data_IF_096739453158
#
_entry.id   IF_096739453158
#
_cell.length_a   1.000
_cell.length_b   1.000
_cell.length_c   1.000
_cell.angle_alpha   90.00
_cell.angle_beta   90.00
_cell.angle_gamma   90.00
#
_symmetry.space_group_name_H-M   'P 1'
#
loop_
_entity.id
_entity.type
_entity.pdbx_description
1 polymer ?
#
# COMPACT_ATOMS: atom_id res chain seq x y z
N UNK A 1 1.98 -24.38 -0.95
CA UNK A 1 1.04 -24.62 -0.02
C UNK A 1 2.51 -25.10 1.39
N UNK A 2 2.96 -23.74 1.94
CA UNK A 2 3.82 -23.45 3.01
C UNK A 2 3.71 -24.64 4.57
N UNK A 3 4.47 -26.05 4.19
CA UNK A 3 4.84 -26.92 5.50
C UNK A 3 5.77 -26.30 6.10
N UNK A 4 5.34 -25.25 6.93
CA UNK A 4 6.50 -24.44 8.06
C UNK A 4 5.75 -25.44 9.39
N UNK A 5 4.61 -25.36 9.79
CA UNK A 5 4.45 -25.85 10.87
C UNK A 5 3.58 -27.19 10.96
N UNK A 6 3.55 -27.92 12.37
CA UNK A 6 2.74 -29.50 12.04
C UNK A 6 1.27 -29.12 11.62
N UNK A 7 0.74 -30.02 10.99
CA UNK A 7 -0.66 -29.77 9.71
C UNK A 7 -1.28 -29.39 10.59
N UNK A 8 -1.86 -29.29 11.75
CA UNK A 8 -2.92 -29.13 12.40
C UNK A 8 -3.14 -27.16 13.12
N UNK A 9 -1.75 -27.37 13.47
CA UNK A 9 -1.05 -25.74 13.38
C UNK A 9 -1.23 -24.88 12.46
N UNK A 10 -0.85 -25.72 10.99
CA UNK A 10 -0.55 -24.71 10.22
C UNK A 10 -1.70 -24.20 9.79
N UNK A 11 -3.56 -25.00 9.68
CA UNK A 11 -4.16 -24.50 8.76
C UNK A 11 -4.78 -23.63 10.15
N UNK A 12 -5.24 -23.27 10.98
CA UNK A 12 -5.27 -22.81 12.42
C UNK A 12 -4.41 -21.10 12.47
N UNK A 13 -3.00 -21.36 11.91
CA UNK A 13 -2.31 -20.26 12.14
C UNK A 13 -2.14 -19.26 10.45
N UNK A 14 -2.58 -20.26 9.55
CA UNK A 14 -3.10 -19.68 7.98
C UNK A 14 -4.52 -18.78 8.55
N UNK A 15 -5.37 -19.19 9.01
CA UNK A 15 -6.36 -18.53 9.44
C UNK A 15 -6.45 -17.35 10.53
N UNK A 16 -5.65 -17.55 11.41
CA UNK A 16 -5.08 -16.65 12.17
C UNK A 16 -4.46 -15.32 11.41
N UNK A 17 -3.50 -15.66 10.50
CA UNK A 17 -2.63 -14.54 9.97
C UNK A 17 -3.31 -14.07 8.88
N UNK A 18 -4.34 -14.64 8.09
CA UNK A 18 -5.44 -14.14 6.87
C UNK A 18 -6.61 -13.04 7.73
N UNK A 19 -7.04 -13.31 8.85
CA UNK A 19 -7.51 -12.63 9.43
C UNK A 19 -6.53 -11.59 10.73
N UNK A 20 -6.17 -11.53 10.62
CA UNK A 20 -4.73 -10.27 11.08
C UNK A 20 -4.72 -9.48 10.38
N UNK A 21 -4.39 -10.12 9.16
CA UNK A 21 -3.85 -9.14 7.58
C UNK A 21 -4.67 -8.32 7.48
N UNK A 22 -6.27 -9.28 7.00
CA UNK A 22 -7.22 -8.48 6.72
C UNK A 22 -7.49 -7.42 7.66
N UNK A 23 -7.61 -7.68 8.85
CA UNK A 23 -8.25 -6.45 9.71
C UNK A 23 -7.15 -5.39 9.82
N UNK A 24 -6.28 -5.81 9.83
CA UNK A 24 -4.98 -4.63 10.11
C UNK A 24 -5.24 -3.81 8.79
N UNK A 25 -5.15 -4.27 7.45
CA UNK A 25 -5.21 -3.71 6.16
C UNK A 25 -6.31 -2.82 5.96
N UNK A 26 -7.33 -2.80 6.58
CA UNK A 26 -8.97 -2.45 6.51
C UNK A 26 -8.66 -1.26 7.83
N UNK A 27 -8.33 -0.99 8.59
CA UNK A 27 -7.76 -0.27 9.96
C UNK A 27 -6.70 0.55 9.71
N UNK A 28 -5.70 -0.03 9.07
CA UNK A 28 -4.47 1.11 8.27
C UNK A 28 -5.00 1.55 6.86
N UNK A 29 -6.09 1.49 6.23
CA UNK A 29 -6.70 1.77 5.28
C UNK A 29 -7.41 3.20 5.84
N UNK A 30 -7.81 3.07 6.46
CA UNK A 30 -8.64 4.03 7.38
C UNK A 30 -8.47 5.14 8.22
N UNK A 31 -6.76 4.82 8.87
CA UNK A 31 -6.03 5.41 9.42
C UNK A 31 -5.62 6.32 8.46
N UNK A 32 -4.69 5.67 7.08
CA UNK A 32 -4.15 6.28 6.07
C UNK A 32 -4.76 7.85 5.71
N UNK A 33 -6.62 6.72 5.56
CA UNK A 33 -7.59 7.95 4.75
C UNK A 33 -7.61 9.42 5.40
N UNK A 34 -7.36 9.16 6.55
CA UNK A 34 -7.43 10.07 7.86
C UNK A 34 -6.45 11.20 7.85
N UNK A 35 -5.51 10.62 7.90
CA UNK A 35 -3.89 11.22 7.70
C UNK A 35 -3.72 12.04 6.44
N UNK A 36 -3.87 11.39 5.50
CA UNK A 36 -3.56 11.77 4.10
C UNK A 36 -4.86 13.01 3.80
N UNK A 37 -5.99 12.97 3.89
CA UNK A 37 -7.44 14.07 4.45
C UNK A 37 -6.31 15.32 4.83
N UNK A 38 -6.12 14.63 6.86
CA UNK A 38 -5.50 15.60 7.24
C UNK A 38 -4.14 16.42 6.69
N UNK A 39 -3.41 15.64 6.19
CA UNK A 39 -2.14 16.64 5.55
C UNK A 39 -2.58 17.65 4.54
N UNK A 40 -3.25 17.00 3.68
CA UNK A 40 -4.26 17.96 1.92
C UNK A 40 -4.86 19.09 3.07
N UNK A 41 -5.42 18.98 3.81
CA UNK A 41 -6.44 19.59 4.69
C UNK A 41 -5.46 21.24 4.55
N UNK A 42 -4.63 21.01 5.90
CA UNK A 42 -3.54 21.36 6.51
C UNK A 42 -2.91 22.13 5.19
N UNK A 43 -2.21 21.56 4.47
CA UNK A 43 -1.42 22.21 3.15
C UNK A 43 -2.08 23.10 2.44
N UNK A 44 -3.70 23.54 2.27
CA UNK A 44 -4.58 23.71 1.51
C UNK A 44 -4.60 25.15 2.44
N UNK A 45 -4.59 24.95 3.66
CA UNK A 45 -4.62 26.74 4.21
C UNK A 45 -3.65 27.27 4.26
N UNK A 46 -2.26 26.75 3.82
CA UNK A 46 -1.08 27.96 3.48
C UNK A 46 -1.76 28.76 2.28
N UNK A 47 -2.72 27.89 0.98
CA UNK A 47 -3.09 28.27 -0.01
C UNK A 47 -4.36 29.15 -0.42
N UNK A 48 -4.60 29.76 1.03
CA UNK A 48 -6.07 29.76 1.39
C UNK A 48 -7.22 29.18 0.73
N UNK A 49 -7.22 28.07 1.40
CA UNK A 49 -8.47 27.23 1.13
C UNK A 49 -9.24 27.50 1.99
N UNK A 50 -10.40 27.35 1.31
CA UNK A 50 -12.33 27.64 1.87
C UNK A 50 -12.70 26.39 1.99
N UNK A 51 -13.12 25.83 3.15
CA UNK A 51 -13.80 24.71 2.92
C UNK A 51 -14.21 23.75 4.42
N UNK A 52 -15.18 22.65 4.71
CA UNK A 52 -14.91 22.02 5.71
C UNK A 52 -14.06 20.77 5.59
N UNK A 53 -13.21 20.50 6.55
CA UNK A 53 -12.69 19.18 6.89
C UNK A 53 -13.31 18.24 6.46
N UNK A 54 -14.84 17.77 6.55
CA UNK A 54 -15.77 16.43 6.35
C UNK A 54 -15.40 16.72 4.84
N UNK A 55 -15.95 17.85 4.03
CA UNK A 55 -15.48 17.94 2.48
C UNK A 55 -14.14 17.48 2.04
N UNK A 56 -13.10 17.72 2.66
CA UNK A 56 -11.78 17.02 2.14
C UNK A 56 -11.47 15.55 2.48
N UNK A 57 -11.98 15.18 3.69
CA UNK A 57 -12.24 13.87 3.29
C UNK A 57 -13.02 12.92 3.11
N UNK A 58 -14.22 13.16 2.30
CA UNK A 58 -15.25 12.76 1.33
C UNK A 58 -14.35 12.36 0.00
N UNK A 59 -13.84 13.51 -0.13
CA UNK A 59 -12.91 13.82 -1.52
C UNK A 59 -11.73 12.98 -1.51
N UNK A 60 -11.28 13.08 -0.64
CA UNK A 60 -9.79 11.92 -0.49
C UNK A 60 -9.96 10.39 -0.45
N UNK A 61 -11.14 10.51 0.37
CA UNK A 61 -11.71 8.61 -0.10
C UNK A 61 -12.36 8.17 -1.37
N UNK A 62 -12.37 9.41 -2.40
CA UNK A 62 -12.58 8.99 -3.62
C UNK A 62 -11.33 8.78 -4.58
N UNK A 63 -10.15 9.70 -4.05
CA UNK A 63 -8.84 8.90 -4.55
C UNK A 63 -8.50 7.82 -3.88
N UNK A 64 -8.98 7.00 -3.65
CA UNK A 64 -8.54 6.03 -2.78
C UNK A 64 -9.17 4.50 -3.87
N UNK A 65 -10.49 5.00 -4.76
CA UNK A 65 -10.95 4.23 -5.90
C UNK A 65 -9.62 3.31 -6.61
N UNK A 66 -8.90 3.97 -7.23
CA UNK A 66 -8.03 3.23 -8.11
C UNK A 66 -7.06 2.17 -7.58
N UNK A 67 -7.30 2.42 -6.13
CA UNK A 67 -6.46 1.25 -5.21
C UNK A 67 -7.43 -0.33 -4.90
N UNK A 68 -8.65 -0.07 -4.91
CA UNK A 68 -9.47 -1.31 -5.03
C UNK A 68 -9.77 -2.41 -6.22
N UNK A 69 -9.41 -0.87 -7.56
CA UNK A 69 -8.71 -1.47 -9.01
C UNK A 69 -7.64 -2.33 -8.44
N UNK A 70 -6.72 -1.81 -8.19
CA UNK A 70 -4.88 -2.31 -8.16
C UNK A 70 -5.47 -3.64 -7.35
N UNK A 71 -5.95 -4.10 -6.01
CA UNK A 71 -6.10 -5.09 -5.45
C UNK A 71 -6.83 -6.41 -6.49
N UNK A 72 -7.66 -5.81 -6.90
CA UNK A 72 -8.50 -7.19 -7.92
C UNK A 72 -7.22 -7.53 -9.06
N UNK A 73 -5.83 -6.81 -9.35
CA UNK A 73 -5.09 -7.15 -10.43
C UNK A 73 -3.73 -7.66 -9.54
N UNK A 74 -3.75 -7.20 -8.79
CA UNK A 74 -2.18 -7.36 -8.03
C UNK A 74 -2.25 -8.88 -7.01
N UNK A 75 -3.64 -9.26 -6.72
CA UNK A 75 -4.45 -10.46 -6.02
C UNK A 75 -3.77 -11.49 -6.60
N UNK A 76 -3.73 -11.71 -8.31
CA UNK A 76 -4.30 -12.80 -8.99
C UNK A 76 -2.41 -12.96 -9.37
N UNK A 77 -1.91 -11.84 -9.65
CA UNK A 77 -0.88 -11.44 -10.03
C UNK A 77 0.53 -11.85 -8.66
N UNK A 78 0.43 -11.72 -7.66
CA UNK A 78 0.36 -12.30 -6.26
C UNK A 78 0.30 -13.75 -6.01
N UNK A 79 -0.93 -14.18 -6.49
CA UNK A 79 -0.97 -15.99 -6.41
C UNK A 79 -0.54 -16.60 -7.39
N UNK A 80 -0.03 -16.15 -8.71
CA UNK A 80 0.42 -16.47 -9.86
C UNK A 80 2.15 -16.84 -9.53
N UNK A 81 2.39 -15.90 -9.05
CA UNK A 81 4.19 -15.68 -8.23
C UNK A 81 4.34 -16.58 -7.44
N UNK A 82 3.35 -16.55 -6.59
CA UNK A 82 3.46 -17.38 -4.95
C UNK A 82 3.49 -18.68 -4.97
N UNK A 83 2.47 -19.07 -6.06
CA UNK A 83 2.14 -20.42 -6.68
C UNK A 83 3.16 -21.37 -7.32
N UNK A 84 3.91 -20.61 -7.96
CA UNK A 84 5.20 -21.07 -8.42
C UNK A 84 6.53 -21.28 -7.98
N UNK A 85 6.55 -19.98 -6.43
CA UNK A 85 7.71 -19.87 -5.82
C UNK A 85 8.13 -21.14 -4.96
N UNK A 86 9.51 -21.36 -5.47
CA UNK A 86 9.98 -22.80 -4.68
C UNK A 86 10.48 -22.60 -3.55
N UNK A 87 9.39 -22.86 -1.98
CA UNK A 87 10.14 -22.38 -1.07
C UNK A 87 10.51 -23.59 -0.06
N UNK A 88 12.21 -23.03 0.21
CA UNK A 88 12.88 -23.95 1.09
C UNK A 88 11.95 -24.73 2.68
N UNK A 89 11.88 -25.85 2.94
CA UNK A 89 11.57 -26.15 4.21
C UNK A 89 12.57 -25.95 5.08
N UNK A 90 12.64 -24.84 6.39
CA UNK A 90 13.64 -24.90 7.00
C UNK A 90 13.34 -25.78 8.38
N UNK A 91 14.69 -26.11 8.99
CA UNK A 91 14.81 -27.15 10.23
C UNK A 91 14.32 -26.05 11.11
N UNK A 92 14.69 -26.17 12.23
CA UNK A 92 14.34 -25.41 13.53
C UNK A 92 15.62 -25.02 13.93
N UNK A 93 16.61 -26.25 13.76
CA UNK A 93 18.02 -25.36 13.86
C UNK A 93 18.11 -24.13 12.97
N UNK A 94 18.03 -23.64 11.47
CA UNK A 94 17.87 -22.84 10.39
C UNK A 94 17.39 -21.31 10.92
N UNK A 95 16.01 -21.74 11.90
CA UNK A 95 14.80 -21.07 11.79
C UNK A 95 15.40 -19.85 13.46
N UNK A 96 16.52 -20.63 14.24
CA UNK A 96 17.12 -19.99 15.00
C UNK A 96 17.98 -18.59 14.31
N UNK A 97 18.55 -19.08 13.00
CA UNK A 97 19.56 -18.49 12.31
C UNK A 97 18.64 -17.10 11.81
N UNK A 98 19.14 -16.21 12.14
CA UNK A 98 18.57 -14.85 11.53
C UNK A 98 18.84 -14.51 10.09
N UNK A 99 20.10 -14.80 9.85
CA UNK A 99 20.95 -14.85 8.20
C UNK A 99 19.96 -15.94 7.52
N UNK A 100 19.82 -16.75 7.93
CA UNK A 100 18.99 -18.22 6.61
C UNK A 100 17.48 -17.76 6.65
N UNK A 101 17.09 -17.52 7.80
CA UNK A 101 15.73 -16.71 7.75
C UNK A 101 15.56 -15.54 6.65
N UNK A 102 16.53 -14.32 6.88
CA UNK A 102 16.31 -13.31 5.90
C UNK A 102 17.10 -13.87 4.16
N UNK A 103 17.95 -14.77 4.30
CA UNK A 103 17.98 -15.23 2.54
C UNK A 103 16.97 -16.07 2.55
N UNK A 104 15.96 -17.04 3.20
CA UNK A 104 14.99 -17.50 2.79
C UNK A 104 13.63 -16.51 2.25
N UNK A 105 13.72 -15.38 2.90
CA UNK A 105 12.40 -15.10 3.10
C UNK A 105 12.52 -13.66 1.40
N UNK A 106 14.23 -13.72 1.52
CA UNK A 106 14.34 -12.73 -0.06
C UNK A 106 13.87 -13.76 -1.71
N UNK A 107 14.06 -14.93 -0.97
CA UNK A 107 14.05 -15.73 -1.97
C UNK A 107 12.55 -16.26 -2.67
N UNK A 108 11.59 -16.31 -1.60
CA UNK A 108 10.40 -16.38 -1.40
C UNK A 108 9.47 -15.59 -2.68
N UNK A 109 9.82 -13.87 -2.47
CA UNK A 109 9.36 -12.89 -3.32
C UNK A 109 10.56 -12.74 -4.58
N UNK A 110 9.82 -12.94 -5.79
CA UNK A 110 10.35 -13.14 -7.34
C UNK A 110 10.36 -11.56 -7.66
N UNK A 111 12.23 -11.04 -7.99
CA UNK A 111 12.05 -9.85 -8.56
C UNK A 111 11.27 -9.15 -10.05
N UNK A 112 10.65 -10.16 -10.29
CA UNK A 112 9.53 -9.91 -11.48
C UNK A 112 8.01 -9.48 -11.00
N UNK A 113 8.00 -9.73 -9.76
CA UNK A 113 6.88 -9.87 -8.86
C UNK A 113 6.69 -8.45 -8.70
N UNK A 114 7.69 -8.15 -7.90
CA UNK A 114 8.14 -6.82 -6.97
C UNK A 114 8.28 -5.34 -8.41
N UNK A 115 8.56 -5.91 -9.30
CA UNK A 115 8.69 -4.94 -10.50
C UNK A 115 7.12 -4.57 -10.70
N UNK A 116 6.46 -5.32 -11.07
CA UNK A 116 5.39 -5.72 -11.40
C UNK A 116 4.27 -5.04 -10.79
N UNK A 117 4.32 -5.23 -9.15
CA UNK A 117 3.61 -4.30 -8.02
C UNK A 117 4.03 -2.79 -8.20
N UNK A 118 5.60 -2.87 -8.49
CA UNK A 118 5.60 -1.47 -8.78
C UNK A 118 5.38 -0.61 -9.59
N UNK A 119 5.28 -1.13 -11.08
CA UNK A 119 4.59 -0.36 -11.92
C UNK A 119 3.37 -0.18 -11.63
N UNK A 120 2.32 -0.67 -11.03
CA UNK A 120 0.96 -0.75 -10.85
C UNK A 120 0.80 0.49 -9.82
N UNK A 121 1.87 0.10 -8.70
CA UNK A 121 2.10 1.11 -8.06
C UNK A 121 1.86 2.77 -8.06
N UNK A 122 2.89 3.00 -9.02
CA UNK A 122 2.84 3.84 -10.14
C UNK A 122 1.64 4.67 -10.52
N UNK A 123 1.12 3.80 -11.56
CA UNK A 123 -0.12 3.76 -12.30
C UNK A 123 -1.18 4.32 -11.57
N UNK A 124 -1.50 3.58 -10.26
CA UNK A 124 -2.23 3.92 -9.29
C UNK A 124 -1.81 4.89 -8.51
N UNK A 125 -0.87 5.53 -8.63
CA UNK A 125 -0.80 6.63 -7.76
C UNK A 125 -0.74 7.99 -7.98
N UNK A 126 -0.51 7.68 -10.17
CA UNK A 126 -0.86 9.16 -11.04
C UNK A 126 -2.34 8.86 -10.61
N UNK A 127 -3.06 8.14 -11.18
CA UNK A 127 -4.59 8.63 -11.20
C UNK A 127 -5.31 8.41 -9.90
N UNK A 128 -4.69 8.73 -8.37
CA UNK A 128 -4.88 8.70 -7.28
C UNK A 128 -4.59 10.54 -7.02
N UNK A 129 -3.41 10.62 -7.65
CA UNK A 129 -2.80 12.52 -7.62
C UNK A 129 -4.24 13.28 -8.83
N UNK A 130 -4.77 12.87 -9.81
CA UNK A 130 -5.31 13.06 -10.38
C UNK A 130 -6.52 13.31 -10.02
N UNK A 131 -7.30 12.64 -9.21
CA UNK A 131 -8.72 12.15 -8.49
C UNK A 131 -8.67 13.23 -7.52
N UNK A 132 -7.27 13.14 -6.53
CA UNK A 132 -6.96 14.30 -5.24
C UNK A 132 -6.89 16.05 -5.41
N UNK A 133 -6.28 16.19 -6.70
CA UNK A 133 -6.35 17.08 -7.35
C UNK A 133 -7.52 17.80 -7.61
N UNK A 134 -8.12 17.20 -8.55
CA UNK A 134 -9.83 18.11 -8.73
C UNK A 134 -10.90 17.69 -7.24
N UNK A 135 -10.47 16.60 -6.31
CA UNK A 135 -11.09 16.49 -5.02
C UNK A 135 -10.85 17.54 -3.88
N UNK A 136 -9.55 18.15 -4.26
CA UNK A 136 -9.33 19.10 -3.16
C UNK A 136 -9.59 20.51 -4.19
N UNK A 137 -9.65 20.85 -5.30
CA UNK A 137 -10.22 22.21 -5.84
C UNK A 137 -11.77 22.20 -5.69
N UNK A 138 -12.14 20.85 -5.75
CA UNK A 138 -13.50 21.48 -5.10
C UNK A 138 -13.71 21.55 -3.67
N UNK A 139 -13.23 20.69 -2.74
CA UNK A 139 -13.66 20.72 -1.30
C UNK A 139 -12.52 22.01 -0.67
N UNK A 140 -11.99 22.71 -1.28
CA UNK A 140 -11.29 23.88 -0.56
C UNK A 140 -11.38 24.87 -1.39
N UNK A 141 -11.89 24.95 -2.88
CA UNK A 141 -12.00 25.59 -3.00
C UNK A 141 -10.83 26.97 -3.72
N UNK A 142 -9.82 26.03 -4.40
CA UNK A 142 -8.57 26.65 -4.58
C UNK A 142 -8.48 26.50 -6.03
N UNK A 143 -7.57 27.07 -7.14
CA UNK A 143 -7.54 26.90 -7.90
C UNK A 143 -6.69 25.43 -8.40
N UNK A 144 -6.93 24.93 -9.61
CA UNK A 144 -6.60 23.48 -9.99
C UNK A 144 -4.73 23.72 -10.19
N UNK A 145 -3.80 24.69 -9.92
CA UNK A 145 -2.49 24.57 -9.82
C UNK A 145 -2.16 24.46 -8.55
N UNK A 146 -2.89 24.58 -7.45
CA UNK A 146 -2.78 25.03 -6.35
C UNK A 146 -3.32 23.72 -5.51
N UNK A 147 -4.32 23.68 -6.30
CA UNK A 147 -5.30 21.96 -5.70
C UNK A 147 -4.31 20.70 -6.10
N UNK A 148 -3.46 20.99 -7.23
CA UNK A 148 -2.49 19.84 -7.71
C UNK A 148 -1.00 19.70 -6.52
N UNK A 149 -0.58 21.31 -6.39
CA UNK A 149 -0.04 21.12 -5.26
C UNK A 149 0.05 20.40 -3.75
N UNK A 150 -0.96 20.62 -3.59
CA UNK A 150 -1.71 20.05 -2.11
C UNK A 150 -1.29 18.69 -2.27
N UNK A 151 -2.09 18.53 -3.28
CA UNK A 151 -2.29 16.59 -3.46
C UNK A 151 -0.83 16.02 -3.90
N UNK A 152 0.16 16.66 -4.71
CA UNK A 152 1.54 16.23 -5.05
C UNK A 152 2.53 15.76 -4.10
N UNK A 153 2.21 17.07 -3.37
CA UNK A 153 2.92 16.81 -1.40
C UNK A 153 2.79 15.07 -0.80
N UNK A 154 1.57 14.83 -0.70
CA UNK A 154 1.55 13.54 0.36
C UNK A 154 1.73 12.82 -1.14
N UNK A 155 1.35 12.48 -1.97
CA UNK A 155 1.83 11.69 -3.06
C UNK A 155 3.15 10.87 -3.65
N UNK A 156 4.26 12.40 -3.62
CA UNK A 156 5.23 12.16 -4.05
C UNK A 156 6.38 11.52 -2.73
N UNK A 157 5.93 11.90 -1.48
CA UNK A 157 6.19 11.37 0.09
C UNK A 157 6.12 10.54 0.01
N UNK A 158 4.65 9.71 -0.34
CA UNK A 158 4.35 8.53 -0.56
C UNK A 158 4.91 7.29 -1.37
N UNK A 159 5.32 7.86 -2.28
CA UNK A 159 6.11 7.52 -3.75
C UNK A 159 7.58 7.52 -2.99
N UNK A 160 8.11 8.11 -2.94
CA UNK A 160 9.76 8.25 -2.41
C UNK A 160 9.79 7.25 -1.52
N UNK A 161 9.01 7.13 -0.72
CA UNK A 161 9.28 6.03 0.55
C UNK A 161 8.93 4.58 0.01
N UNK A 162 7.93 4.07 -0.54
CA UNK A 162 7.99 3.45 -1.39
C UNK A 162 8.96 3.01 -2.42
N UNK A 163 9.63 3.78 -3.19
CA UNK A 163 11.08 3.79 -3.74
C UNK A 163 12.32 3.45 -3.57
N UNK A 164 12.57 3.78 -1.78
CA UNK A 164 13.05 3.75 -1.06
C UNK A 164 12.87 1.90 -0.09
N UNK A 165 11.80 1.75 0.06
CA UNK A 165 11.20 0.45 0.44
C UNK A 165 11.82 -0.49 -0.35
N UNK A 166 11.55 -0.02 -1.84
CA UNK A 166 11.68 -1.32 -3.01
C UNK A 166 13.11 -1.52 -3.14
N UNK A 167 14.23 -0.02 -3.31
CA UNK A 167 15.41 -0.04 -3.17
C UNK A 167 16.19 -1.21 -2.00
N UNK A 168 16.04 -0.81 -0.87
CA UNK A 168 16.07 -1.26 0.20
C UNK A 168 16.18 -3.15 0.39
N UNK A 169 14.93 -3.47 -0.43
CA UNK A 169 14.60 -4.70 -0.07
C UNK A 169 15.55 -5.61 -1.67
N UNK A 170 15.57 -5.44 -2.64
CA UNK A 170 16.28 -5.76 -3.62
C UNK A 170 17.87 -5.74 -3.11
#
# INVERSE_FOLDING_TARGET
MFKIFPSDMQSMMMAISMIITAVSSLIGGFISWLLIAGVMHLISMAFNGVGSFKRTFEFTGYGFLPNLIALCITIPIGYYFLSNAHIQTLTMAQLQNPVVVKQVMSSIIPKPMIYTNLLIGIAVSLWNLGLWTYGIKYARNLELKKAFIVALIPTVLFGAYQLYSVAKFL
#
